data_IF_208374034969
#
_entry.id   IF_208374034969
#
_cell.length_a   1.000
_cell.length_b   1.000
_cell.length_c   1.000
_cell.angle_alpha   90.00
_cell.angle_beta   90.00
_cell.angle_gamma   90.00
#
_symmetry.space_group_name_H-M   'P 1'
#
loop_
_entity.id
_entity.type
_entity.pdbx_description
1 polymer ?
#
# COMPACT_ATOMS: atom_id res chain seq x y z
N UNK A 1 14.00 -7.98 2.40
CA UNK A 1 13.04 -8.65 3.16
C UNK A 1 12.17 -9.10 2.68
N UNK A 2 10.41 -9.48 2.86
CA UNK A 2 9.88 -9.82 2.15
C UNK A 2 8.30 -8.59 1.43
N UNK A 3 8.30 -8.10 0.18
CA UNK A 3 7.90 -6.83 0.36
C UNK A 3 6.54 -7.30 -0.29
N UNK A 4 5.56 -6.45 0.14
CA UNK A 4 4.64 -6.98 -0.55
C UNK A 4 4.00 -5.78 -1.42
N UNK A 5 3.45 -5.89 -2.78
CA UNK A 5 3.08 -5.58 -3.81
C UNK A 5 1.85 -4.30 -3.41
N UNK A 6 0.89 -4.99 -2.39
CA UNK A 6 0.02 -4.91 -2.11
C UNK A 6 -0.07 -4.69 0.06
N UNK A 7 -0.03 -3.58 0.57
CA UNK A 7 0.48 -3.79 1.90
C UNK A 7 -0.08 -4.59 2.86
N UNK A 8 0.13 -5.39 3.73
CA UNK A 8 -0.11 -6.24 4.61
C UNK A 8 -0.97 -6.24 5.15
N UNK A 9 -1.45 -4.95 5.47
CA UNK A 9 -2.82 -4.36 6.62
C UNK A 9 -4.08 -4.36 5.34
N UNK A 10 -3.76 -4.02 4.27
CA UNK A 10 -4.76 -3.99 3.52
C UNK A 10 -5.22 -5.50 3.44
N UNK A 11 -4.65 -6.75 3.06
CA UNK A 11 -4.62 -8.38 3.30
C UNK A 11 -5.32 -8.66 4.42
N UNK A 12 -4.73 -7.94 5.35
CA UNK A 12 -5.53 -8.49 6.62
C UNK A 12 -6.88 -8.22 6.93
N UNK A 13 -7.02 -7.39 6.13
CA UNK A 13 -8.71 -6.69 6.56
C UNK A 13 -9.85 -8.05 5.75
N UNK A 14 -9.33 -8.25 5.09
CA UNK A 14 -9.99 -9.38 4.24
C UNK A 14 -10.23 -10.64 4.86
N UNK A 15 -9.31 -11.18 5.18
CA UNK A 15 -8.95 -12.49 5.82
C UNK A 15 -7.83 -13.01 6.54
N UNK A 16 -7.89 -14.29 7.37
CA UNK A 16 -6.82 -14.84 7.58
C UNK A 16 -6.05 -15.66 6.17
N UNK A 17 -6.70 -16.23 5.43
CA UNK A 17 -7.05 -16.82 4.48
C UNK A 17 -7.29 -16.32 2.74
N UNK A 18 -6.68 -16.49 2.06
CA UNK A 18 -7.12 -15.42 0.75
C UNK A 18 -7.40 -16.13 -0.44
N UNK A 19 -8.44 -16.29 -1.11
CA UNK A 19 -8.12 -17.11 -2.54
C UNK A 19 -7.29 -15.73 -3.61
N UNK A 20 -6.22 -16.13 -4.31
CA UNK A 20 -5.43 -15.31 -5.75
C UNK A 20 -6.07 -15.68 -6.94
N UNK A 21 -6.47 -14.58 -7.42
CA UNK A 21 -6.62 -15.12 -9.28
C UNK A 21 -5.40 -14.37 -10.01
N UNK A 22 -4.90 -14.86 -10.70
CA UNK A 22 -4.00 -14.61 -11.63
C UNK A 22 -4.56 -14.28 -13.20
N UNK A 23 -4.78 -13.70 -13.32
CA UNK A 23 -5.29 -12.97 -14.84
C UNK A 23 -4.54 -12.78 -16.27
N UNK A 24 -3.71 -13.26 -15.84
CA UNK A 24 -2.47 -13.61 -16.89
C UNK A 24 -2.34 -14.91 -17.55
N UNK A 25 -2.76 -15.75 -16.59
CA UNK A 25 -2.76 -17.38 -16.77
C UNK A 25 -4.35 -18.18 -16.15
N UNK A 26 -5.05 -17.38 -15.78
CA UNK A 26 -6.24 -18.09 -15.44
C UNK A 26 -6.09 -18.75 -14.17
N UNK A 27 -4.87 -18.78 -13.44
CA UNK A 27 -4.86 -19.34 -12.32
C UNK A 27 -5.47 -19.14 -11.15
N UNK A 28 -6.34 -20.25 -10.30
CA UNK A 28 -6.69 -19.70 -9.03
C UNK A 28 -5.58 -20.21 -7.95
N UNK A 29 -5.29 -19.84 -6.78
CA UNK A 29 -4.62 -19.78 -5.90
C UNK A 29 -5.30 -20.20 -4.68
N UNK A 30 -6.17 -21.18 -4.44
CA UNK A 30 -6.91 -21.14 -3.02
C UNK A 30 -6.24 -21.15 -1.27
N UNK A 31 -6.96 -20.38 -0.30
CA UNK A 31 -6.45 -20.86 0.96
C UNK A 31 -5.37 -20.26 0.97
N UNK A 32 -4.88 -19.37 0.57
CA UNK A 32 -3.68 -18.58 0.68
C UNK A 32 -3.55 -17.78 2.28
N UNK A 33 -2.13 -18.33 2.94
CA UNK A 33 -2.49 -17.28 4.29
C UNK A 33 -1.94 -15.99 3.70
N UNK A 34 -3.15 -14.84 4.49
CA UNK A 34 -2.61 -13.31 4.14
C UNK A 34 -1.37 -13.02 3.82
N UNK A 35 -0.41 -12.84 5.07
CA UNK A 35 1.28 -13.26 5.02
C UNK A 35 1.84 -13.37 3.31
N UNK A 36 1.55 -14.27 3.12
CA UNK A 36 2.41 -15.38 1.90
C UNK A 36 1.60 -15.21 -0.25
N UNK A 37 0.88 -13.65 0.08
CA UNK A 37 0.28 -13.80 -0.75
C UNK A 37 0.88 -12.21 -1.57
N UNK A 38 0.58 -12.07 -2.61
CA UNK A 38 1.51 -10.61 -3.23
C UNK A 38 2.67 -10.21 -2.61
N UNK A 39 3.46 -11.08 -2.44
CA UNK A 39 4.64 -10.64 -1.91
C UNK A 39 6.13 -11.32 -3.14
N UNK A 40 6.85 -10.46 -2.87
CA UNK A 40 8.19 -10.67 -3.61
C UNK A 40 9.56 -10.06 -2.85
N UNK A 41 10.97 -11.02 -3.17
CA UNK A 41 11.89 -10.57 -2.20
C UNK A 41 12.58 -9.83 -3.67
N UNK A 42 13.55 -8.76 -3.18
CA UNK A 42 13.98 -7.78 -4.01
C UNK A 42 13.49 -6.98 -4.82
N UNK A 43 12.39 -6.56 -4.90
CA UNK A 43 11.27 -5.56 -5.08
C UNK A 43 12.53 -4.05 -4.98
N UNK A 44 12.70 -3.77 -4.11
CA UNK A 44 13.86 -2.72 -3.58
C UNK A 44 15.26 -3.07 -2.82
N UNK A 45 15.68 -1.63 -2.87
CA UNK A 45 17.24 -2.24 -2.02
C UNK A 45 16.34 -2.31 -0.54
N UNK A 46 17.41 -3.09 -0.11
CA UNK A 46 16.88 -3.04 1.56
C UNK A 46 16.37 -2.10 2.40
N UNK A 47 17.54 -0.99 2.38
CA UNK A 47 17.36 0.15 2.75
C UNK A 47 15.90 0.95 2.62
N UNK A 48 15.77 0.87 1.37
CA UNK A 48 14.28 1.60 0.82
C UNK A 48 13.36 1.10 1.23
N UNK A 49 13.33 -0.49 1.40
CA UNK A 49 12.13 -1.85 2.06
C UNK A 49 12.12 -1.02 3.48
N UNK A 50 13.11 -1.22 4.55
CA UNK A 50 13.19 -0.85 5.83
C UNK A 50 12.34 0.68 5.36
N UNK A 51 12.71 2.07 5.33
CA UNK A 51 12.03 2.89 5.22
C UNK A 51 10.89 2.88 4.79
N UNK A 52 10.55 2.73 3.40
CA UNK A 52 8.60 2.01 3.60
C UNK A 52 8.02 1.68 4.46
N UNK A 53 8.74 0.69 4.57
CA UNK A 53 7.88 -0.39 6.00
C UNK A 53 7.51 0.68 7.04
N UNK A 54 8.89 0.89 7.92
CA UNK A 54 8.85 1.69 8.74
C UNK A 54 8.44 3.01 9.05
N UNK A 55 8.27 3.95 7.94
CA UNK A 55 8.16 4.93 8.01
C UNK A 55 7.05 5.84 7.48
N UNK A 56 6.43 4.61 6.09
CA UNK A 56 5.35 5.07 5.57
C UNK A 56 4.52 3.96 6.32
N UNK A 57 4.94 2.78 5.48
CA UNK A 57 3.38 1.57 5.74
C UNK A 57 3.29 1.57 7.08
N UNK A 58 3.83 1.15 8.25
CA UNK A 58 3.77 0.58 9.82
C UNK A 58 3.07 2.20 10.42
N UNK A 59 3.24 3.57 10.75
CA UNK A 59 2.47 4.50 10.67
C UNK A 59 1.29 5.04 10.13
N UNK A 60 1.05 4.95 9.02
CA UNK A 60 0.04 5.06 7.82
C UNK A 60 -1.31 3.86 8.76
N UNK A 61 -0.36 2.29 8.63
CA UNK A 61 -1.63 1.75 8.90
C UNK A 61 -2.58 1.65 10.54
N UNK A 62 -1.56 2.38 11.49
CA UNK A 62 -1.61 2.81 12.61
C UNK A 62 -2.96 4.34 12.73
N UNK A 63 -2.47 5.26 12.14
CA UNK A 63 -2.95 6.37 11.79
C UNK A 63 -5.14 5.78 11.41
N UNK A 64 -4.63 4.74 9.79
CA UNK A 64 -5.84 4.19 9.59
C UNK A 64 -6.78 3.66 10.16
N UNK A 65 -6.17 2.57 11.54
CA UNK A 65 -7.12 1.64 11.82
C UNK A 65 -7.65 2.64 13.36
N UNK A 66 -6.27 3.08 14.32
CA UNK A 66 -6.95 3.88 15.05
C UNK A 66 -7.69 5.28 15.05
N UNK A 67 -7.67 6.33 13.81
CA UNK A 67 -8.58 7.25 13.59
C UNK A 67 -9.40 7.07 12.83
N UNK A 68 -8.97 6.97 10.89
CA UNK A 68 -9.53 6.90 9.84
C UNK A 68 -10.62 6.13 9.60
N UNK A 69 -10.49 5.11 10.36
CA UNK A 69 -11.34 3.42 10.15
C UNK A 69 -12.72 4.08 11.55
N UNK A 70 -12.42 4.52 12.50
CA UNK A 70 -12.90 4.39 13.73
C UNK A 70 -13.84 5.77 14.51
N UNK A 71 -13.90 6.82 13.49
CA UNK A 71 -14.10 8.18 13.37
C UNK A 71 -15.72 8.26 13.00
N UNK A 72 -16.93 8.06 13.63
CA UNK A 72 -18.27 8.18 13.37
C UNK A 72 -18.86 9.46 12.20
N UNK A 73 -18.29 10.58 13.27
CA UNK A 73 -19.32 11.68 12.55
C UNK A 73 -17.81 13.09 11.94
N UNK A 74 -16.57 12.90 12.52
CA UNK A 74 -16.00 13.90 11.86
C UNK A 74 -14.14 13.44 12.41
N UNK A 75 -13.34 14.05 11.62
CA UNK A 75 -11.97 13.54 12.10
C UNK A 75 -10.98 14.86 11.97
N UNK A 76 -10.39 14.93 12.95
CA UNK A 76 -9.59 16.18 12.77
C UNK A 76 -7.75 15.57 11.90
N UNK A 77 -7.31 15.88 11.32
CA UNK A 77 -5.88 15.19 10.62
C UNK A 77 -4.74 16.51 10.90
N UNK A 78 -3.83 15.89 11.51
CA UNK A 78 -2.56 17.25 11.90
C UNK A 78 -2.17 17.25 10.59
N UNK A 79 -1.21 18.75 10.74
CA UNK A 79 -0.56 18.56 9.75
C UNK A 79 0.90 17.18 9.04
N UNK A 80 1.11 16.61 10.38
CA UNK A 80 1.89 15.68 10.54
C UNK A 80 1.16 14.55 10.03
N UNK A 81 0.33 14.23 10.55
CA UNK A 81 -0.60 12.60 9.94
C UNK A 81 -1.14 13.01 8.34
N UNK A 82 -1.38 14.41 7.71
CA UNK A 82 -1.39 14.80 6.69
C UNK A 82 -0.60 14.36 5.54
N UNK A 83 0.77 14.91 6.19
CA UNK A 83 2.18 14.63 5.45
C UNK A 83 2.34 13.51 4.95
N UNK A 84 1.94 12.43 6.70
CA UNK A 84 2.40 10.96 6.36
C UNK A 84 1.10 10.12 5.50
N UNK A 85 -0.34 10.68 5.26
CA UNK A 85 -0.89 10.59 4.48
C UNK A 85 -0.70 10.72 2.87
N UNK A 86 -0.36 11.85 2.33
CA UNK A 86 0.27 12.04 1.15
C UNK A 86 1.63 11.52 1.06
N UNK A 87 2.48 11.06 2.05
CA UNK A 87 3.54 10.03 1.51
C UNK A 87 3.36 8.72 1.20
N UNK A 88 1.87 8.33 1.75
CA UNK A 88 1.61 6.93 1.42
C UNK A 88 0.70 6.39 0.20
N UNK A 89 -0.24 7.44 0.01
CA UNK A 89 -1.03 7.75 -1.12
C UNK A 89 -0.05 7.76 -2.50
N UNK A 90 1.19 8.59 -2.02
CA UNK A 90 2.57 8.75 -3.55
C UNK A 90 3.08 7.18 -3.83
N UNK A 91 3.22 6.57 -2.65
CA UNK A 91 4.05 5.48 -2.93
C UNK A 91 2.98 3.98 -3.05
N UNK A 92 1.88 4.53 -3.22
CA UNK A 92 0.86 3.89 -3.54
C UNK A 92 0.39 4.02 -4.85
N UNK A 93 0.25 5.49 -5.18
CA UNK A 93 0.34 5.58 -6.77
C UNK A 93 1.39 5.16 -7.50
N UNK A 94 2.15 5.44 -7.63
CA UNK A 94 3.67 4.66 -8.02
C UNK A 94 3.92 2.95 -7.98
N UNK A 95 3.38 2.73 -7.05
CA UNK A 95 3.63 1.22 -7.27
C UNK A 95 2.39 0.62 -8.12
N UNK A 96 0.94 1.00 -8.10
CA UNK A 96 0.33 0.69 -8.65
C UNK A 96 0.32 0.95 -10.41
N UNK A 97 0.89 2.48 -10.76
CA UNK A 97 0.81 2.53 -12.34
C UNK A 97 2.27 2.28 -12.97
N UNK A 98 2.88 2.69 -12.05
CA UNK A 98 4.53 2.40 -12.37
C UNK A 98 5.09 4.03 -12.52
N UNK A 99 6.65 4.03 -12.05
CA UNK A 99 6.90 5.30 -12.39
C UNK A 99 6.73 6.33 -13.11
N UNK A 100 7.27 5.54 -14.33
CA UNK A 100 7.08 6.26 -15.66
C UNK A 100 5.00 7.05 -15.62
N UNK A 101 4.52 6.10 -15.75
CA UNK A 101 3.22 6.06 -15.87
C UNK A 101 2.94 7.47 -14.97
N UNK A 102 3.14 7.27 -14.07
CA UNK A 102 2.69 7.74 -12.69
C UNK A 102 3.22 9.59 -13.01
N UNK A 103 4.53 9.52 -13.61
CA UNK A 103 5.36 10.71 -14.40
C UNK A 103 4.48 11.59 -14.92
N UNK A 104 3.86 10.92 -16.21
CA UNK A 104 3.17 11.17 -17.36
C UNK A 104 2.05 11.38 -16.87
N UNK A 105 0.94 10.98 -15.71
CA UNK A 105 -0.09 11.77 -15.22
C UNK A 105 -0.03 12.83 -14.58
N UNK A 106 1.46 12.77 -13.46
CA UNK A 106 1.30 14.29 -12.88
C UNK A 106 1.65 15.34 -14.22
N UNK A 107 2.40 15.30 -14.90
CA UNK A 107 2.37 16.12 -16.01
C UNK A 107 1.35 16.81 -16.98
N UNK A 108 0.29 15.45 -17.37
CA UNK A 108 -1.21 15.57 -17.77
C UNK A 108 -1.90 16.68 -16.40
N UNK A 109 -1.74 16.63 -15.19
CA UNK A 109 -2.30 17.03 -14.58
C UNK A 109 -1.96 18.51 -14.10
N UNK A 110 -0.65 19.01 -14.12
CA UNK A 110 0.01 19.91 -13.99
C UNK A 110 0.37 21.00 -15.46
N UNK A 111 -0.03 20.47 -16.02
CA UNK A 111 0.12 21.35 -17.45
C UNK A 111 -1.20 21.88 -17.62
N UNK A 112 -1.57 23.56 -17.55
CA UNK A 112 -1.88 24.14 -17.91
C UNK A 112 -1.76 24.71 -19.84
#
# INVERSE_FOLDING_TARGET
>A
MKNHYIPQFIIKKFSKAINVFNLKNGNIRENRPSFKVFYEKGIYDDEVEKTLNFNIETPFSKLLDDKLLTSESSITITREELLLIKRYMLVSSIRAQGEEHFREFLNTIFNY
#
